data_IF_701369979917
#
_entry.id   IF_701369979917
#
_cell.length_a   1.000
_cell.length_b   1.000
_cell.length_c   1.000
_cell.angle_alpha   90.00
_cell.angle_beta   90.00
_cell.angle_gamma   90.00
#
_symmetry.space_group_name_H-M   'P 1'
#
loop_
_entity.id
_entity.type
_entity.pdbx_description
1 polymer ?
#
# COMPACT_ATOMS: atom_id res chain seq x y z
N UNK A 1 -8.96 -7.42 -18.38
CA UNK A 1 -10.04 -7.29 -17.41
C UNK A 1 -10.41 -8.73 -16.40
N UNK A 2 -9.36 -9.03 -15.33
CA UNK A 2 -8.81 -10.00 -14.89
C UNK A 2 -9.84 -10.07 -13.16
N UNK A 3 -11.24 -10.82 -13.00
CA UNK A 3 -11.67 -10.77 -12.00
C UNK A 3 -10.61 -11.70 -10.70
N UNK A 4 -10.81 -10.59 -9.97
CA UNK A 4 -9.72 -11.65 -8.67
C UNK A 4 -10.99 -11.91 -7.99
N UNK A 5 -10.46 -13.61 -7.95
CA UNK A 5 -11.06 -14.59 -7.21
C UNK A 5 -10.97 -14.43 -5.76
N UNK A 6 -12.15 -15.05 -5.61
CA UNK A 6 -12.29 -15.25 -3.75
C UNK A 6 -11.10 -16.33 -3.38
N UNK A 7 -10.27 -14.62 -2.30
CA UNK A 7 -8.71 -15.88 -1.69
C UNK A 7 -9.10 -15.74 -0.37
N UNK A 8 -8.61 -17.37 -0.37
CA UNK A 8 -9.36 -18.24 1.04
C UNK A 8 -8.47 -18.20 2.19
N UNK A 9 -7.33 -16.96 2.27
CA UNK A 9 -6.71 -16.13 3.59
C UNK A 9 -6.15 -14.98 3.14
N UNK A 10 -6.23 -14.08 4.54
CA UNK A 10 -5.98 -13.44 4.30
C UNK A 10 -4.65 -13.09 3.80
N UNK A 11 -3.77 -13.44 4.67
CA UNK A 11 -1.88 -13.53 4.14
C UNK A 11 -2.07 -13.33 2.46
N UNK A 12 -2.69 -14.56 1.62
CA UNK A 12 -2.93 -14.16 -0.02
C UNK A 12 -3.63 -12.87 -0.49
N UNK A 13 -4.35 -12.44 -0.11
CA UNK A 13 -5.17 -10.84 -0.16
C UNK A 13 -4.01 -9.44 -0.04
N UNK A 14 -3.33 -10.19 1.41
CA UNK A 14 -2.32 -8.64 1.51
C UNK A 14 -1.03 -9.18 0.23
N UNK A 15 -0.92 -10.33 0.08
CA UNK A 15 -0.03 -10.50 -1.26
C UNK A 15 0.04 -9.90 -2.54
N UNK A 16 -1.71 -9.76 -2.83
CA UNK A 16 -2.16 -9.37 -3.61
C UNK A 16 -2.12 -7.74 -3.94
N UNK A 17 -2.31 -7.48 -2.97
CA UNK A 17 -1.84 -5.57 -2.74
C UNK A 17 -0.40 -5.53 -2.92
N UNK A 18 0.26 -6.11 -2.29
CA UNK A 18 1.96 -5.60 -2.80
C UNK A 18 1.99 -6.16 -4.20
N UNK A 19 1.76 -6.79 -4.73
CA UNK A 19 1.57 -6.93 -6.50
C UNK A 19 0.90 -6.21 -6.91
N UNK A 20 0.03 -5.42 -6.62
CA UNK A 20 -0.09 -3.92 -6.99
C UNK A 20 0.25 -2.46 -7.02
N UNK A 21 0.50 -2.67 -6.18
CA UNK A 21 1.10 -1.52 -5.33
C UNK A 21 2.63 -1.23 -4.95
N UNK A 22 3.59 -1.32 -5.65
CA UNK A 22 4.97 -1.39 -5.26
C UNK A 22 5.57 0.04 -4.59
N UNK A 23 6.17 0.77 -4.07
CA UNK A 23 7.13 1.27 -3.73
C UNK A 23 8.31 1.55 -4.19
N UNK A 24 9.04 2.59 -5.03
CA UNK A 24 9.98 3.09 -5.50
C UNK A 24 10.98 3.56 -4.47
N UNK A 25 11.51 3.04 -3.67
CA UNK A 25 12.68 3.17 -2.76
C UNK A 25 13.22 4.68 -2.56
N UNK A 26 14.18 4.89 -4.15
CA UNK A 26 14.80 5.44 -4.86
C UNK A 26 13.95 6.99 -4.58
N UNK A 27 12.53 6.75 -5.03
CA UNK A 27 11.81 7.95 -4.72
C UNK A 27 11.58 8.46 -3.59
N UNK A 28 10.94 7.45 -2.29
CA UNK A 28 10.60 7.59 -1.44
C UNK A 28 11.41 7.55 -0.06
N UNK A 29 12.67 7.04 -0.44
CA UNK A 29 13.75 7.27 1.07
C UNK A 29 13.77 8.71 1.43
N UNK A 30 13.49 9.23 2.39
CA UNK A 30 14.19 10.36 3.40
C UNK A 30 12.77 11.32 3.15
N UNK A 31 12.12 11.34 2.72
CA UNK A 31 10.83 12.08 1.88
C UNK A 31 9.82 11.99 3.09
N UNK A 32 9.27 13.42 3.02
CA UNK A 32 7.82 13.47 3.66
C UNK A 32 6.78 13.65 2.34
N UNK A 33 5.86 12.49 2.45
CA UNK A 33 4.62 12.08 1.79
C UNK A 33 3.45 12.95 2.00
N UNK A 34 2.83 12.69 1.28
CA UNK A 34 1.33 13.04 1.33
C UNK A 34 0.61 12.31 0.76
N UNK A 35 -0.32 11.78 0.68
CA UNK A 35 -1.09 10.38 0.35
C UNK A 35 -2.34 10.96 -0.11
N UNK A 36 -2.98 10.73 -1.17
CA UNK A 36 -4.48 11.05 -1.82
C UNK A 36 -4.81 9.46 -2.31
N UNK A 37 -6.08 9.82 -1.65
CA UNK A 37 -6.66 8.53 -1.97
C UNK A 37 -7.92 8.74 -2.55
N UNK A 38 -8.52 8.18 -3.10
CA UNK A 38 -10.27 8.64 -4.22
C UNK A 38 -10.92 8.14 -2.74
N UNK A 39 -10.81 7.48 -1.82
CA UNK A 39 -12.03 6.85 -0.80
C UNK A 39 -11.15 5.83 -0.02
N UNK A 40 -11.72 6.39 1.54
CA UNK A 40 -11.26 5.19 2.26
C UNK A 40 -12.67 4.22 3.27
N UNK A 41 -12.94 3.42 2.55
CA UNK A 41 -13.82 2.84 2.98
C UNK A 41 -14.04 1.76 4.78
N UNK A 42 -12.65 0.99 4.63
CA UNK A 42 -12.29 0.15 6.30
C UNK A 42 -10.43 1.06 6.55
N UNK A 43 -10.06 1.34 5.70
CA UNK A 43 -8.80 1.81 6.03
C UNK A 43 -7.70 0.59 6.17
N UNK A 44 -7.93 -0.76 5.63
CA UNK A 44 -6.95 -1.75 5.63
C UNK A 44 -5.79 -1.54 4.56
N UNK A 45 -6.56 -1.12 3.26
CA UNK A 45 -5.81 -0.86 2.08
C UNK A 45 -4.81 0.71 2.82
N UNK A 46 -5.39 1.05 3.20
CA UNK A 46 -4.39 2.18 3.45
C UNK A 46 -3.69 2.20 4.58
N UNK A 47 -3.55 1.49 5.08
CA UNK A 47 -2.61 1.40 6.43
C UNK A 47 -1.56 0.67 5.74
N UNK A 48 -1.83 -0.20 4.78
CA UNK A 48 -0.95 -1.41 4.53
C UNK A 48 -0.25 -0.52 3.10
N UNK A 49 -0.45 0.50 2.85
CA UNK A 49 0.49 1.23 1.73
C UNK A 49 0.98 2.46 2.75
N UNK A 50 0.66 3.07 3.93
CA UNK A 50 0.95 3.79 4.62
C UNK A 50 2.11 2.62 5.39
N UNK A 51 2.07 1.57 5.84
CA UNK A 51 3.60 0.57 6.19
C UNK A 51 4.69 0.38 5.19
N UNK A 52 4.01 0.15 3.76
CA UNK A 52 4.72 0.17 2.87
C UNK A 52 5.64 1.42 2.18
N UNK A 53 5.15 2.52 2.77
CA UNK A 53 6.12 3.93 2.34
C UNK A 53 7.13 4.14 3.19
N UNK A 54 6.28 3.34 4.86
CA UNK A 54 7.65 3.64 5.99
C UNK A 54 8.64 2.76 6.02
N UNK A 55 8.24 1.55 5.17
CA UNK A 55 9.38 0.77 5.08
C UNK A 55 10.35 1.36 3.84
N UNK A 56 9.36 1.65 2.73
CA UNK A 56 10.73 2.10 1.51
C UNK A 56 11.30 3.63 2.36
N UNK A 57 11.35 3.77 3.58
CA UNK A 57 12.19 5.12 3.96
C UNK A 57 11.43 6.27 4.15
N UNK A 58 10.12 6.75 3.85
CA UNK A 58 9.30 7.96 3.55
C UNK A 58 9.62 8.33 5.14
N UNK A 59 9.89 9.25 5.83
CA UNK A 59 10.12 10.10 7.28
C UNK A 59 9.12 10.72 7.98
N UNK A 60 7.87 10.94 6.91
CA UNK A 60 6.36 11.26 7.44
C UNK A 60 5.94 10.38 6.13
N UNK A 61 4.32 10.31 6.21
CA UNK A 61 3.12 9.77 5.10
C UNK A 61 1.88 10.47 6.34
N UNK A 62 1.35 11.67 5.26
CA UNK A 62 0.45 12.47 5.59
C UNK A 62 -0.65 11.91 4.57
#
# INVERSE_FOLDING_TARGET
VGRTFIQPTQKMRELGVKLKLNAIDEVVCGKRIIMVDDSIVRGTTSKKIVQMLREAGATEVH
#
